data_IF_821807180775
#
_entry.id   IF_821807180775
#
_cell.length_a   1.000
_cell.length_b   1.000
_cell.length_c   1.000
_cell.angle_alpha   90.00
_cell.angle_beta   90.00
_cell.angle_gamma   90.00
#
_symmetry.space_group_name_H-M   'P 1'
#
loop_
_entity.id
_entity.type
_entity.pdbx_description
1 polymer ?
#
# COMPACT_ATOMS: atom_id res chain seq x y z
N UNK A 1 13.56 13.90 42.61
CA UNK A 1 12.45 13.81 43.97
C UNK A 1 13.67 13.26 45.22
N UNK A 2 14.67 12.91 44.55
CA UNK A 2 15.75 13.34 46.13
C UNK A 2 15.53 14.50 46.69
N UNK A 3 16.12 15.51 45.82
CA UNK A 3 16.12 17.26 46.04
C UNK A 3 14.87 17.93 46.68
N UNK A 4 13.80 17.08 46.57
CA UNK A 4 12.33 17.54 46.49
C UNK A 4 12.58 17.12 48.25
N UNK A 5 12.62 15.91 48.80
CA UNK A 5 12.66 15.49 49.91
C UNK A 5 13.18 15.96 50.69
N UNK A 6 14.77 16.43 50.57
CA UNK A 6 15.79 17.11 51.35
C UNK A 6 15.24 18.24 51.20
N UNK A 7 14.15 18.94 50.81
CA UNK A 7 13.61 20.39 51.23
C UNK A 7 12.44 20.64 52.22
N UNK A 8 11.90 19.48 51.51
CA UNK A 8 10.64 19.06 53.38
C UNK A 8 11.09 18.76 54.20
N UNK A 9 12.18 17.92 54.36
CA UNK A 9 12.64 17.38 55.82
C UNK A 9 13.74 18.37 56.21
N UNK A 10 14.08 19.43 55.50
CA UNK A 10 14.67 21.28 56.16
C UNK A 10 13.38 21.96 56.46
N UNK A 11 12.21 21.97 56.25
CA UNK A 11 10.96 22.88 56.35
C UNK A 11 10.34 22.13 57.74
N UNK A 12 10.64 20.60 57.99
CA UNK A 12 10.14 20.09 59.03
C UNK A 12 10.44 19.92 60.06
N UNK A 13 12.07 20.38 60.39
CA UNK A 13 12.99 20.92 61.36
C UNK A 13 12.79 22.19 61.99
N UNK A 14 11.94 22.88 61.38
CA UNK A 14 11.84 24.49 61.69
C UNK A 14 10.50 24.40 62.32
N UNK A 15 9.50 23.59 62.22
CA UNK A 15 8.42 23.77 62.41
C UNK A 15 7.73 23.05 63.60
N UNK A 16 8.68 22.66 64.33
CA UNK A 16 8.64 21.93 66.07
C UNK A 16 8.06 20.73 65.86
N UNK A 17 7.94 19.58 64.78
CA UNK A 17 7.71 18.68 64.76
C UNK A 17 8.22 17.60 65.57
N UNK A 18 7.00 16.57 66.28
CA UNK A 18 7.40 15.26 67.34
C UNK A 18 7.36 14.89 66.96
N UNK A 19 9.02 14.29 67.91
CA UNK A 19 9.57 12.76 67.68
C UNK A 19 8.89 11.56 66.83
N UNK A 20 7.66 11.47 67.36
CA UNK A 20 6.29 10.47 66.55
C UNK A 20 6.27 10.73 65.39
N UNK A 21 5.66 12.45 64.82
CA UNK A 21 5.75 12.85 63.69
C UNK A 21 6.52 11.79 62.89
N UNK A 22 7.86 12.22 62.66
CA UNK A 22 9.29 12.01 62.19
C UNK A 22 9.30 10.61 61.86
N UNK A 23 8.69 9.82 62.66
CA UNK A 23 8.95 8.27 62.88
C UNK A 23 7.60 7.67 62.04
N UNK A 24 6.34 8.50 61.99
CA UNK A 24 5.77 7.91 60.80
C UNK A 24 5.76 7.98 59.44
N UNK A 25 6.76 9.28 58.99
CA UNK A 25 7.44 9.90 57.98
C UNK A 25 7.77 8.91 57.70
N UNK A 26 8.72 8.29 58.26
CA UNK A 26 9.87 7.14 58.05
C UNK A 26 9.51 6.25 57.67
N UNK A 27 8.21 5.65 57.84
CA UNK A 27 7.55 4.31 58.02
C UNK A 27 6.81 4.51 56.73
N UNK A 28 6.32 5.74 56.40
CA UNK A 28 5.36 5.58 54.74
C UNK A 28 6.22 5.78 53.70
N UNK A 29 7.90 6.72 54.27
CA UNK A 29 8.54 6.61 52.88
C UNK A 29 9.61 4.93 52.85
N UNK A 30 9.11 4.64 53.82
CA UNK A 30 9.56 3.24 53.36
C UNK A 30 8.76 2.24 52.99
N UNK A 31 7.15 2.49 52.93
CA UNK A 31 6.43 2.06 52.46
C UNK A 31 6.49 2.19 51.09
N UNK A 32 6.83 3.47 50.86
CA UNK A 32 6.31 4.11 49.10
C UNK A 32 7.87 3.57 48.63
N UNK A 33 8.91 3.34 49.00
CA UNK A 33 9.92 2.59 48.56
C UNK A 33 9.67 1.61 47.90
N UNK A 34 8.78 0.45 49.36
CA UNK A 34 8.98 -0.69 48.55
C UNK A 34 8.14 -1.08 47.38
N UNK A 35 7.01 0.22 47.80
CA UNK A 35 5.81 -0.18 46.44
C UNK A 35 6.58 0.24 44.94
N UNK A 36 7.36 1.53 44.87
CA UNK A 36 8.34 1.91 43.81
C UNK A 36 9.16 0.34 43.41
N UNK A 37 9.85 -0.32 44.22
CA UNK A 37 10.44 -1.40 44.15
C UNK A 37 9.83 -2.34 42.95
N UNK A 38 8.18 -2.90 43.73
CA UNK A 38 7.85 -3.78 43.53
C UNK A 38 6.88 -3.01 41.87
N UNK A 39 6.73 -2.04 41.71
CA UNK A 39 6.41 -1.60 40.82
C UNK A 39 7.62 -1.67 39.32
N UNK A 40 8.90 -1.55 39.65
CA UNK A 40 9.89 -1.61 39.15
C UNK A 40 9.76 -3.27 38.68
N UNK A 41 9.80 -4.16 39.57
CA UNK A 41 9.83 -5.45 38.92
C UNK A 41 8.99 -6.29 38.11
N UNK A 42 7.82 -5.66 38.33
CA UNK A 42 6.57 -5.54 37.70
C UNK A 42 6.54 -5.30 36.11
N UNK A 43 7.67 -4.37 36.17
CA UNK A 43 7.73 -3.33 35.00
C UNK A 43 8.77 -4.37 34.03
N UNK A 44 9.85 -4.60 34.80
CA UNK A 44 11.07 -5.47 34.03
C UNK A 44 10.18 -7.12 33.84
N UNK A 45 9.49 -7.37 34.75
CA UNK A 45 9.28 -8.65 34.28
C UNK A 45 8.37 -8.55 32.78
N UNK A 46 7.25 -7.81 32.60
CA UNK A 46 6.61 -6.89 31.57
C UNK A 46 6.91 -6.98 30.45
N UNK A 47 8.33 -6.27 30.54
CA UNK A 47 8.93 -5.81 29.54
C UNK A 47 10.01 -7.55 28.75
N UNK A 48 10.46 -8.22 29.74
CA UNK A 48 10.75 -9.33 29.47
C UNK A 48 9.58 -10.15 28.82
N UNK A 49 8.18 -10.41 29.31
CA UNK A 49 7.61 -10.84 28.67
C UNK A 49 7.45 -10.85 26.99
N UNK A 50 6.65 -9.33 27.22
CA UNK A 50 6.66 -9.06 26.19
C UNK A 50 7.77 -9.03 24.70
N UNK A 51 8.77 -8.65 25.30
CA UNK A 51 10.14 -9.17 24.50
C UNK A 51 10.41 -11.04 23.91
N UNK A 52 9.87 -11.88 25.00
CA UNK A 52 10.13 -12.96 24.24
C UNK A 52 8.55 -13.17 23.46
N UNK A 53 7.69 -12.70 23.50
CA UNK A 53 6.94 -12.86 22.54
C UNK A 53 6.74 -12.22 21.27
N UNK A 54 7.44 -11.05 21.35
CA UNK A 54 7.90 -10.55 19.73
C UNK A 54 8.76 -11.57 19.22
N UNK A 55 10.11 -12.43 19.97
CA UNK A 55 11.06 -13.23 19.46
C UNK A 55 10.88 -14.01 19.42
N UNK A 56 9.04 -14.89 19.66
CA UNK A 56 8.40 -16.02 19.65
C UNK A 56 7.49 -15.42 17.96
N UNK A 57 7.35 -14.79 17.89
CA UNK A 57 6.69 -14.62 16.95
C UNK A 57 7.49 -14.16 15.44
N UNK A 58 8.47 -13.89 15.58
CA UNK A 58 9.42 -13.87 14.75
C UNK A 58 9.98 -14.54 14.48
N UNK A 59 10.47 -15.80 15.56
CA UNK A 59 10.64 -17.47 14.64
C UNK A 59 9.55 -18.21 14.12
N UNK A 60 8.54 -18.09 14.56
CA UNK A 60 7.17 -18.38 13.88
C UNK A 60 7.20 -17.95 12.63
N UNK A 61 7.10 -16.80 12.44
CA UNK A 61 7.33 -16.22 11.33
C UNK A 61 8.77 -16.46 10.15
N UNK A 62 9.46 -16.47 10.46
CA UNK A 62 10.68 -17.24 9.56
C UNK A 62 10.26 -18.73 9.36
N UNK A 63 10.24 -19.58 10.10
CA UNK A 63 9.85 -20.93 9.84
C UNK A 63 8.22 -20.37 8.67
N UNK A 64 7.83 -20.08 8.73
CA UNK A 64 6.60 -19.69 7.57
C UNK A 64 7.44 -19.64 6.72
N UNK A 65 8.22 -18.67 6.27
CA UNK A 65 8.54 -18.17 4.75
C UNK A 65 9.90 -18.95 4.38
N UNK A 66 10.14 -19.65 5.28
CA UNK A 66 11.23 -20.97 5.47
C UNK A 66 10.55 -21.87 4.28
N UNK A 67 9.45 -22.38 4.85
CA UNK A 67 8.64 -23.27 4.48
C UNK A 67 8.03 -23.11 3.24
N UNK A 68 7.10 -21.90 3.07
CA UNK A 68 6.45 -21.25 1.97
C UNK A 68 7.60 -20.16 1.60
N UNK A 69 8.18 -20.56 0.93
CA UNK A 69 8.68 -19.12 0.43
C UNK A 69 8.44 -18.51 -0.86
N UNK A 70 7.52 -19.81 -2.14
CA UNK A 70 6.73 -19.18 -3.30
C UNK A 70 5.18 -18.29 -2.56
N UNK A 71 5.34 -17.29 -3.41
CA UNK A 71 4.28 -16.78 -3.25
C UNK A 71 3.39 -16.57 -4.85
N UNK A 72 2.51 -17.02 -4.91
CA UNK A 72 1.55 -16.63 -6.19
C UNK A 72 0.26 -16.03 -5.89
N UNK A 73 -0.36 -14.93 -6.73
CA UNK A 73 -1.47 -14.24 -6.72
C UNK A 73 -1.70 -13.54 -8.15
N UNK A 74 -3.09 -13.69 -8.19
CA UNK A 74 -3.91 -13.17 -9.03
C UNK A 74 -4.76 -11.62 -8.25
N UNK A 75 -5.48 -11.24 -9.73
CA UNK A 75 -5.67 -9.93 -8.94
C UNK A 75 -6.63 -9.17 -10.11
N UNK A 76 -7.08 -8.11 -9.86
CA UNK A 76 -8.08 -7.20 -10.68
C UNK A 76 -7.46 -6.33 -10.45
N UNK A 77 -7.93 -4.83 -11.30
CA UNK A 77 -7.95 -3.46 -10.77
C UNK A 77 -8.74 -2.40 -11.63
N UNK A 78 -8.21 -1.10 -11.17
CA UNK A 78 -8.80 -0.14 -11.85
C UNK A 78 -10.25 0.04 -12.63
N UNK A 79 -11.02 -0.94 -12.94
CA UNK A 79 -12.42 -0.98 -13.30
C UNK A 79 -13.34 -0.69 -12.29
N UNK A 80 -12.75 -0.63 -11.27
CA UNK A 80 -13.67 -0.20 -9.69
C UNK A 80 -13.41 1.21 -9.48
N UNK A 81 -12.24 1.56 -10.25
CA UNK A 81 -11.99 2.74 -9.67
C UNK A 81 -12.46 3.89 -10.95
N UNK A 82 -12.53 3.56 -12.39
CA UNK A 82 -12.99 4.03 -12.91
C UNK A 82 -14.78 4.25 -12.57
N UNK A 83 -15.19 3.07 -12.31
CA UNK A 83 -16.54 3.18 -12.04
C UNK A 83 -17.03 4.24 -11.01
N UNK A 84 -16.36 4.54 -9.58
CA UNK A 84 -16.29 5.31 -8.70
C UNK A 84 -16.21 6.59 -9.30
N UNK A 85 -14.56 7.03 -9.85
CA UNK A 85 -14.00 8.56 -9.87
C UNK A 85 -13.80 8.82 -11.60
N UNK A 86 -13.94 8.14 -12.54
CA UNK A 86 -14.16 9.30 -13.61
C UNK A 86 -14.94 8.68 -14.49
N UNK A 87 -16.16 8.54 -14.36
CA UNK A 87 -17.59 8.88 -15.01
C UNK A 87 -17.50 10.33 -15.54
N UNK A 88 -16.98 10.49 -16.58
CA UNK A 88 -17.35 11.40 -17.80
C UNK A 88 -16.04 12.59 -17.52
N UNK A 89 -14.68 12.59 -17.97
CA UNK A 89 -14.15 13.65 -18.12
C UNK A 89 -14.62 14.11 -19.50
N UNK A 90 -15.93 13.71 -19.62
CA UNK A 90 -16.89 14.95 -20.87
C UNK A 90 -16.54 16.27 -20.10
N UNK A 91 -16.14 17.38 -21.38
CA UNK A 91 -16.23 18.54 -21.31
C UNK A 91 -15.03 19.32 -19.92
N UNK A 92 -13.84 19.82 -20.08
CA UNK A 92 -12.74 20.17 -19.79
C UNK A 92 -12.99 21.67 -20.03
N UNK A 93 -13.97 22.34 -18.97
CA UNK A 93 -14.81 24.14 -19.27
C UNK A 93 -13.31 24.51 -19.17
N UNK A 94 -12.17 24.33 -18.92
CA UNK A 94 -10.92 25.12 -19.02
C UNK A 94 -9.81 24.86 -19.90
N UNK A 95 -10.08 24.34 -21.09
CA UNK A 95 -9.62 24.09 -22.34
C UNK A 95 -10.06 25.81 -23.38
N UNK A 96 -8.78 26.17 -23.77
CA UNK A 96 -9.07 27.32 -24.69
C UNK A 96 -9.60 27.25 -25.78
N UNK A 97 -10.60 28.41 -26.09
CA UNK A 97 -11.93 28.46 -26.68
C UNK A 97 -11.26 28.09 -28.50
N UNK A 98 -10.06 27.89 -28.75
CA UNK A 98 -9.55 27.25 -29.89
C UNK A 98 -9.09 26.04 -29.94
N UNK A 99 -9.10 25.49 -28.55
CA UNK A 99 -8.96 23.95 -28.75
C UNK A 99 -10.76 23.23 -29.17
N UNK A 100 -11.95 23.60 -29.72
CA UNK A 100 -13.08 23.25 -29.84
C UNK A 100 -13.14 21.72 -30.71
N UNK A 101 -12.10 21.16 -29.94
CA UNK A 101 -12.30 19.86 -30.32
C UNK A 101 -13.89 18.85 -30.45
N UNK A 102 -14.34 19.05 -31.95
CA UNK A 102 -15.81 18.67 -32.24
C UNK A 102 -16.87 17.26 -31.72
N UNK A 103 -15.46 16.53 -30.72
CA UNK A 103 -16.11 15.38 -29.90
C UNK A 103 -15.18 15.21 -28.54
N UNK A 104 -16.30 14.70 -27.84
CA UNK A 104 -15.67 14.52 -26.55
C UNK A 104 -14.97 13.17 -26.87
N UNK A 105 -13.78 13.50 -26.41
CA UNK A 105 -12.88 11.86 -26.20
C UNK A 105 -13.16 11.34 -24.79
N UNK A 106 -13.50 9.96 -24.56
CA UNK A 106 -13.62 9.23 -23.55
C UNK A 106 -12.62 7.93 -23.25
N UNK A 107 -12.23 7.90 -22.66
CA UNK A 107 -11.17 6.84 -22.49
C UNK A 107 -11.73 5.80 -21.17
N UNK A 108 -12.19 4.46 -20.92
CA UNK A 108 -12.57 3.54 -20.49
C UNK A 108 -11.60 2.50 -20.47
N UNK A 109 -11.14 1.48 -19.27
CA UNK A 109 -10.86 0.41 -19.16
C UNK A 109 -11.86 -0.84 -19.54
N UNK A 110 -11.55 -1.82 -20.50
CA UNK A 110 -11.98 -2.88 -20.87
C UNK A 110 -11.86 -4.03 -20.14
N UNK A 111 -10.91 -4.36 -19.48
CA UNK A 111 -10.15 -5.14 -18.19
C UNK A 111 -9.03 -4.81 -17.98
N UNK A 112 -8.79 -5.35 -16.80
CA UNK A 112 -7.29 -5.27 -15.80
C UNK A 112 -7.23 -6.77 -15.21
N UNK A 113 -6.08 -7.12 -15.24
CA UNK A 113 -6.10 -8.52 -14.49
C UNK A 113 -4.51 -8.46 -14.75
N UNK A 114 -4.06 -9.28 -13.42
CA UNK A 114 -2.77 -9.56 -13.19
C UNK A 114 -2.33 -10.48 -12.63
N UNK A 115 -1.19 -11.55 -12.97
CA UNK A 115 -0.65 -12.56 -12.22
C UNK A 115 0.69 -12.37 -11.67
N UNK A 116 0.96 -12.56 -10.40
CA UNK A 116 2.08 -11.83 -10.02
C UNK A 116 3.02 -13.23 -9.24
N UNK A 117 4.21 -13.49 -9.47
CA UNK A 117 4.68 -14.97 -8.69
C UNK A 117 5.92 -14.01 -8.08
N UNK A 118 6.26 -14.52 -7.04
CA UNK A 118 7.49 -14.21 -5.78
C UNK A 118 7.75 -15.05 -4.95
N UNK A 119 8.99 -15.11 -5.29
CA UNK A 119 10.03 -15.36 -3.90
C UNK A 119 10.43 -14.95 -3.01
N UNK A 120 10.16 -14.99 -1.55
CA UNK A 120 10.45 -14.52 -0.53
C UNK A 120 11.53 -15.40 -0.33
N UNK A 121 12.84 -14.28 -0.17
CA UNK A 121 14.15 -14.67 0.54
C UNK A 121 13.96 -14.67 2.16
N UNK A 122 12.94 -13.73 3.12
CA UNK A 122 13.24 -13.97 4.35
C UNK A 122 11.13 -12.84 3.96
N UNK A 123 10.98 -12.98 5.57
CA UNK A 123 9.77 -12.49 5.85
C UNK A 123 9.50 -10.81 5.66
N UNK A 124 10.39 -9.96 5.02
CA UNK A 124 10.60 -8.75 4.80
C UNK A 124 10.96 -8.51 3.49
N UNK A 125 11.57 -9.24 2.45
CA UNK A 125 11.87 -8.74 1.17
C UNK A 125 11.68 -10.37 0.47
N UNK A 126 11.34 -9.86 -0.86
CA UNK A 126 11.35 -10.87 -2.13
C UNK A 126 11.77 -10.20 -3.52
N UNK A 127 11.64 -11.23 -4.52
CA UNK A 127 11.81 -10.84 -5.53
C UNK A 127 10.86 -11.83 -6.65
N UNK A 128 10.07 -10.90 -7.68
CA UNK A 128 9.39 -11.65 -8.34
C UNK A 128 8.80 -11.18 -9.77
N UNK A 129 7.76 -11.43 -10.34
CA UNK A 129 7.65 -11.30 -11.99
C UNK A 129 6.25 -10.99 -11.42
N UNK A 130 5.95 -9.84 -11.91
CA UNK A 130 4.79 -9.65 -12.29
C UNK A 130 3.95 -9.47 -14.02
N UNK A 131 3.08 -10.06 -14.17
CA UNK A 131 2.71 -9.98 -15.21
C UNK A 131 1.08 -9.54 -15.68
N UNK A 132 1.06 -8.33 -16.21
CA UNK A 132 -0.13 -7.27 -15.99
C UNK A 132 -0.65 -7.39 -17.59
N UNK A 133 -1.91 -7.58 -17.69
CA UNK A 133 -2.98 -6.94 -18.93
C UNK A 133 -3.58 -6.47 -18.52
N UNK A 134 -4.36 -4.68 -19.35
CA UNK A 134 -5.10 -4.11 -19.30
C UNK A 134 -5.84 -3.97 -20.96
N UNK A 135 -7.00 -3.95 -20.90
CA UNK A 135 -7.45 -3.52 -22.60
C UNK A 135 -7.97 -2.38 -21.83
N UNK A 136 -7.75 -1.28 -23.08
CA UNK A 136 -8.32 0.52 -23.33
C UNK A 136 -8.70 0.94 -24.47
N UNK A 137 -10.10 1.30 -24.42
CA UNK A 137 -10.83 1.75 -25.26
C UNK A 137 -10.76 3.32 -25.15
N UNK A 138 -10.34 3.92 -26.40
CA UNK A 138 -11.27 5.38 -26.25
C UNK A 138 -12.45 5.64 -27.67
N UNK A 139 -12.75 6.07 -26.93
CA UNK A 139 -14.42 6.43 -28.02
C UNK A 139 -14.60 8.06 -28.27
N UNK A 140 -14.81 7.82 -29.35
CA UNK A 140 -15.18 9.59 -29.97
C UNK A 140 -16.56 9.60 -29.90
N UNK A 141 -17.02 10.39 -29.37
CA UNK A 141 -18.39 10.99 -28.91
C UNK A 141 -18.78 12.39 -29.44
N UNK A 142 -19.39 12.02 -30.65
CA UNK A 142 -19.71 13.54 -31.17
C UNK A 142 -21.21 14.15 -30.40
N UNK A 143 -21.75 15.46 -30.11
CA UNK A 143 -22.62 15.98 -29.50
C UNK A 143 -23.12 17.20 -30.44
N UNK A 144 -24.38 17.02 -29.96
CA UNK A 144 -25.36 18.68 -30.76
C UNK A 144 -24.93 19.78 -29.86
N UNK A 145 -25.46 20.74 -30.13
CA UNK A 145 -25.21 21.83 -29.83
C UNK A 145 -25.83 21.93 -27.93
N UNK A 146 -26.93 20.98 -27.99
CA UNK A 146 -27.95 20.74 -27.05
C UNK A 146 -26.91 19.86 -26.01
N UNK A 147 -26.17 19.02 -26.31
CA UNK A 147 -25.18 18.02 -25.06
C UNK A 147 -25.66 16.83 -25.68
N UNK A 148 -26.40 16.42 -26.31
CA UNK A 148 -27.06 14.90 -27.02
C UNK A 148 -25.91 14.58 -27.78
N UNK A 149 -25.65 12.98 -27.42
CA UNK A 149 -24.77 11.92 -27.83
C UNK A 149 -25.72 12.01 -29.19
N UNK A 150 -24.73 12.60 -30.66
CA UNK A 150 -25.21 11.88 -31.72
C UNK A 150 -24.73 10.44 -32.42
N UNK A 151 -23.16 10.20 -31.95
CA UNK A 151 -22.76 9.17 -32.27
C UNK A 151 -21.68 8.74 -31.59
N UNK A 152 -21.44 7.61 -31.71
CA UNK A 152 -20.05 6.75 -30.99
C UNK A 152 -19.62 6.32 -31.13
N UNK A 153 -17.83 6.41 -32.21
CA UNK A 153 -17.11 5.98 -32.56
C UNK A 153 -16.13 5.28 -31.63
N UNK A 154 -15.36 3.84 -31.75
CA UNK A 154 -14.57 3.37 -31.11
C UNK A 154 -13.39 3.93 -31.77
N UNK A 155 -12.66 5.36 -31.42
CA UNK A 155 -11.54 5.51 -31.89
C UNK A 155 -9.77 5.28 -31.78
N UNK A 156 -9.78 3.94 -30.45
CA UNK A 156 -8.38 3.59 -30.23
C UNK A 156 -9.33 2.38 -29.53
N UNK A 157 -8.13 1.12 -29.85
CA UNK A 157 -8.55 0.07 -29.19
C UNK A 157 -7.21 -0.58 -28.66
N UNK A 158 -6.71 -0.59 -27.28
CA UNK A 158 -5.27 -1.19 -27.14
C UNK A 158 -5.46 -2.59 -26.55
N UNK A 159 -4.52 -3.00 -26.38
CA UNK A 159 -4.19 -4.35 -25.42
C UNK A 159 -2.56 -4.10 -24.79
N UNK A 160 -2.72 -4.12 -23.48
CA UNK A 160 -1.11 -3.91 -22.64
C UNK A 160 -1.07 -5.08 -22.33
N UNK A 161 0.34 -5.92 -22.42
CA UNK A 161 0.82 -6.84 -21.43
C UNK A 161 2.33 -6.15 -21.11
N UNK A 162 1.92 -6.07 -19.68
CA UNK A 162 3.09 -5.73 -19.31
C UNK A 162 3.81 -6.27 -18.30
N UNK A 163 5.27 -6.64 -18.59
CA UNK A 163 6.03 -7.92 -17.94
C UNK A 163 7.22 -7.00 -17.31
N UNK A 164 6.65 -7.31 -15.43
CA UNK A 164 7.75 -6.48 -14.47
C UNK A 164 8.52 -7.39 -13.71
N UNK A 165 9.71 -7.61 -13.92
CA UNK A 165 10.86 -8.25 -12.79
C UNK A 165 10.28 -7.00 -11.47
N UNK A 166 9.96 -7.57 -10.51
CA UNK A 166 9.49 -6.89 -9.35
C UNK A 166 10.01 -6.82 -7.78
N UNK A 167 10.55 -6.07 -7.06
CA UNK A 167 11.38 -6.34 -5.79
C UNK A 167 9.98 -5.52 -4.20
N UNK A 168 9.60 -6.70 -3.56
CA UNK A 168 8.73 -6.27 -2.47
C UNK A 168 9.38 -5.90 -1.11
N UNK A 169 9.36 -5.50 -0.33
CA UNK A 169 9.15 -5.24 0.87
C UNK A 169 8.82 -4.83 1.75
N UNK A 170 8.41 -5.65 3.04
CA UNK A 170 7.23 -5.48 3.67
C UNK A 170 7.81 -5.00 5.10
N UNK A 171 6.96 -4.32 5.57
CA UNK A 171 7.51 -3.60 7.04
C UNK A 171 6.84 -3.59 7.56
N UNK A 172 5.74 -3.98 7.65
CA UNK A 172 4.72 -4.89 8.61
C UNK A 172 4.09 -5.80 8.49
N UNK A 173 4.18 -6.79 10.30
CA UNK A 173 3.74 -7.76 9.66
C UNK A 173 2.69 -8.13 11.59
N UNK A 174 1.77 -8.95 11.17
CA UNK A 174 0.76 -9.10 12.65
C UNK A 174 0.47 -10.16 11.60
N UNK A 175 -0.20 -11.75 12.48
CA UNK A 175 -1.01 -12.80 12.59
C UNK A 175 -1.40 -12.95 11.30
N UNK A 176 -2.39 -11.91 10.99
CA UNK A 176 -3.42 -11.75 9.94
C UNK A 176 -2.68 -10.52 8.69
N UNK A 177 -2.32 -9.46 9.27
CA UNK A 177 -2.24 -8.07 8.54
C UNK A 177 -0.90 -8.14 8.38
N UNK A 178 -0.36 -7.73 6.99
CA UNK A 178 1.04 -7.71 6.42
C UNK A 178 0.78 -6.34 5.63
N UNK A 179 1.63 -5.31 5.78
CA UNK A 179 1.98 -3.85 5.25
C UNK A 179 2.87 -4.29 4.29
N UNK A 180 3.16 -4.35 2.72
CA UNK A 180 4.53 -3.54 2.23
C UNK A 180 4.01 -2.55 0.80
N UNK A 181 5.64 -2.50 0.30
CA UNK A 181 5.78 -1.51 -0.96
C UNK A 181 6.22 -2.57 -1.75
N UNK A 182 5.98 -2.24 -3.04
CA UNK A 182 6.97 -2.93 -4.12
C UNK A 182 7.37 -2.02 -5.37
N UNK A 183 8.53 -1.98 -6.10
CA UNK A 183 9.27 -1.39 -7.13
C UNK A 183 9.37 -2.76 -7.95
N UNK A 184 9.19 -2.23 -9.77
CA UNK A 184 9.82 -2.92 -10.77
C UNK A 184 9.84 -1.84 -11.71
N UNK A 185 10.67 -2.55 -12.90
CA UNK A 185 10.44 -1.66 -14.12
C UNK A 185 10.82 -3.21 -15.12
N UNK A 186 10.63 -2.85 -16.07
CA UNK A 186 10.13 -3.75 -17.32
C UNK A 186 9.42 -3.30 -18.74
N UNK A 187 8.49 -4.13 -19.10
CA UNK A 187 8.71 -3.95 -20.61
C UNK A 187 7.05 -4.02 -20.80
N UNK A 188 6.58 -2.94 -21.46
CA UNK A 188 4.78 -2.65 -21.95
C UNK A 188 4.86 -3.65 -23.19
N UNK A 189 4.41 -3.90 -23.95
CA UNK A 189 4.04 -4.42 -25.20
C UNK A 189 2.64 -4.40 -25.22
N UNK A 190 2.16 -3.25 -26.08
CA UNK A 190 0.98 -2.60 -26.37
C UNK A 190 0.66 -3.27 -28.02
N UNK A 191 -0.55 -2.95 -27.59
CA UNK A 191 -0.99 -3.82 -29.38
C UNK A 191 -2.49 -3.29 -29.71
N UNK A 192 -2.76 -2.11 -30.77
CA UNK A 192 -3.71 -1.67 -31.12
C UNK A 192 -4.16 -1.59 -32.20
N UNK A 193 -5.61 -1.61 -32.39
CA UNK A 193 -5.99 -0.17 -33.68
C UNK A 193 -6.50 0.86 -33.42
N UNK A 194 -6.13 2.08 -34.18
CA UNK A 194 -6.23 3.20 -34.59
C UNK A 194 -6.95 3.20 -35.95
N UNK A 195 -7.85 4.44 -35.31
CA UNK A 195 -9.43 4.73 -36.57
C UNK A 195 -8.54 4.88 -37.84
N UNK A 196 -7.02 6.06 -37.58
CA UNK A 196 -6.63 6.76 -38.72
C UNK A 196 -5.46 5.84 -38.95
N UNK A 197 -4.75 5.12 -38.61
CA UNK A 197 -3.64 4.43 -38.85
C UNK A 197 -3.61 3.01 -38.99
N UNK A 198 -4.36 2.24 -38.32
CA UNK A 198 -4.58 0.89 -38.46
C UNK A 198 -3.83 0.45 -37.21
N UNK A 199 -3.70 -0.91 -37.70
CA UNK A 199 -2.95 -1.28 -36.45
C UNK A 199 -1.56 -1.51 -36.42
N UNK A 200 -1.06 -1.19 -35.14
CA UNK A 200 0.06 -0.73 -34.52
C UNK A 200 0.61 -1.62 -33.20
N UNK A 201 1.80 -2.21 -33.19
CA UNK A 201 2.34 -3.10 -32.23
C UNK A 201 3.41 -2.16 -31.33
N UNK A 202 3.79 -1.75 -30.30
CA UNK A 202 4.66 -1.04 -29.91
C UNK A 202 5.52 -1.76 -28.62
N UNK A 203 6.50 -1.97 -28.45
CA UNK A 203 7.00 -2.45 -27.25
C UNK A 203 7.90 -1.58 -26.43
N UNK A 204 7.81 -0.68 -24.79
CA UNK A 204 8.12 0.77 -23.87
C UNK A 204 8.58 0.29 -23.06
N UNK A 205 9.75 0.79 -22.19
CA UNK A 205 9.87 0.51 -21.00
C UNK A 205 8.69 0.74 -20.22
N UNK A 206 8.45 -0.16 -18.94
CA UNK A 206 7.71 0.33 -17.91
C UNK A 206 7.93 -0.20 -16.54
N UNK A 207 7.64 1.07 -15.65
CA UNK A 207 7.86 1.34 -14.30
C UNK A 207 6.57 0.67 -13.34
N UNK A 208 6.39 0.18 -12.38
CA UNK A 208 5.42 -0.33 -11.40
C UNK A 208 5.73 0.11 -9.78
N UNK A 209 5.02 0.85 -9.59
CA UNK A 209 5.77 1.10 -7.80
C UNK A 209 4.17 1.37 -7.54
N UNK A 210 4.17 -0.02 -6.01
CA UNK A 210 3.01 -0.14 -5.12
C UNK A 210 3.49 0.71 -4.20
N UNK A 211 2.93 1.79 -3.91
CA UNK A 211 3.40 2.73 -2.67
C UNK A 211 2.63 1.93 -1.58
N UNK A 212 1.38 1.04 -1.59
CA UNK A 212 1.04 0.80 -0.15
C UNK A 212 0.35 -0.82 -0.39
N UNK A 213 0.48 -1.64 -0.09
CA UNK A 213 -0.25 -2.92 -0.06
C UNK A 213 -0.28 -3.39 1.24
N UNK A 214 -1.42 -3.66 1.50
CA UNK A 214 -1.74 -4.69 2.58
C UNK A 214 -2.61 -6.02 2.04
N UNK A 215 -2.09 -6.81 2.63
CA UNK A 215 -2.16 -8.50 2.42
C UNK A 215 -2.83 -9.04 4.11
N UNK A 216 -3.78 -9.78 4.04
CA UNK A 216 -5.01 -9.73 5.06
C UNK A 216 -5.10 -11.79 4.69
N UNK A 217 -4.69 -12.41 5.41
CA UNK A 217 -4.83 -13.83 5.91
C UNK A 217 -4.07 -14.42 6.56
N UNK A 218 -4.33 -15.83 7.25
CA UNK A 218 -3.52 -16.52 7.83
C UNK A 218 -3.27 -18.09 7.24
N UNK A 219 -1.73 -18.35 7.22
CA UNK A 219 -1.43 -19.88 6.36
C UNK A 219 -1.14 -19.44 4.84
N UNK A 220 -1.81 -20.41 4.12
CA UNK A 220 -0.94 -20.42 2.67
C UNK A 220 -1.89 -19.75 2.11
N UNK A 221 -3.51 -19.02 2.20
CA UNK A 221 -4.81 -18.30 1.27
C UNK A 221 -4.26 -16.56 2.22
N UNK A 222 -4.84 -16.06 1.55
CA UNK A 222 -4.56 -14.83 1.49
C UNK A 222 -5.67 -13.77 0.42
N UNK A 223 -6.19 -12.62 1.02
CA UNK A 223 -6.79 -11.28 -0.10
C UNK A 223 -5.53 -10.24 -0.23
N UNK A 224 -4.79 -9.62 -1.04
CA UNK A 224 -4.80 -8.44 -1.12
C UNK A 224 -5.02 -7.02 -1.59
N UNK A 225 -4.76 -6.04 -1.29
CA UNK A 225 -5.29 -4.68 -2.24
C UNK A 225 -4.56 -4.01 -2.10
N UNK A 226 -3.65 -3.16 -3.11
CA UNK A 226 -2.63 -2.48 -3.31
C UNK A 226 -3.41 -0.66 -3.79
N UNK A 227 -2.53 0.41 -3.34
CA UNK A 227 -2.58 1.18 -4.41
C UNK A 227 -0.95 1.56 -4.80
N UNK A 228 -1.31 1.98 -6.26
CA UNK A 228 0.11 2.61 -6.36
C UNK A 228 -0.05 2.71 -8.34
N UNK A 229 0.77 2.39 -8.60
CA UNK A 229 0.98 2.88 -10.34
C UNK A 229 1.73 2.22 -11.57
N UNK A 230 1.55 1.84 -12.61
CA UNK A 230 2.17 1.37 -13.63
C UNK A 230 2.18 2.49 -14.00
N UNK A 231 3.34 2.81 -14.93
CA UNK A 231 3.71 3.53 -15.96
C UNK A 231 4.46 3.10 -17.55
N UNK A 232 3.85 2.93 -18.65
CA UNK A 232 4.96 2.79 -19.71
C UNK A 232 5.09 3.96 -20.35
N UNK A 233 6.29 4.15 -20.68
CA UNK A 233 6.94 5.23 -20.96
C UNK A 233 7.11 5.10 -22.61
N UNK A 234 5.69 5.62 -23.44
CA UNK A 234 5.56 5.38 -25.10
C UNK A 234 5.63 6.62 -25.38
N UNK A 235 7.05 7.16 -26.44
CA UNK A 235 6.94 8.43 -26.88
C UNK A 235 6.24 8.93 -28.20
N UNK A 236 5.99 8.04 -29.35
CA UNK A 236 5.59 7.82 -30.41
C UNK A 236 4.06 8.14 -30.71
N UNK A 237 2.97 7.98 -29.93
CA UNK A 237 1.68 8.10 -29.94
C UNK A 237 0.93 9.61 -29.13
N UNK A 238 1.55 10.00 -28.24
CA UNK A 238 1.01 10.01 -27.02
C UNK A 238 0.54 10.05 -26.25
N UNK A 239 0.47 8.39 -26.62
CA UNK A 239 -0.74 7.56 -25.82
C UNK A 239 -0.01 7.49 -24.42
N UNK A 240 -0.17 7.91 -23.40
CA UNK A 240 0.38 8.02 -21.97
C UNK A 240 -0.70 7.02 -21.85
N UNK A 241 0.10 5.40 -21.62
CA UNK A 241 -0.34 4.70 -20.27
C UNK A 241 -0.89 5.45 -19.35
N UNK A 242 -2.20 5.81 -18.87
CA UNK A 242 -2.14 6.30 -17.71
C UNK A 242 -2.54 5.06 -16.86
N UNK A 243 -1.42 4.98 -15.88
CA UNK A 243 -1.60 4.16 -14.58
C UNK A 243 -2.47 3.33 -14.46
N UNK A 244 -2.39 2.32 -15.21
CA UNK A 244 -2.89 0.92 -14.82
C UNK A 244 -2.38 0.74 -13.18
N UNK A 245 -2.87 -0.02 -12.31
CA UNK A 245 -2.92 -0.38 -10.85
C UNK A 245 -2.73 0.20 -10.05
N UNK A 246 -3.41 1.81 -10.07
CA UNK A 246 -4.15 2.57 -9.28
C UNK A 246 -4.82 1.85 -8.20
N UNK A 247 -5.27 1.18 -8.10
CA UNK A 247 -5.99 0.18 -7.20
C UNK A 247 -6.20 -0.76 -7.50
N UNK A 248 -5.83 -2.35 -6.85
CA UNK A 248 -5.48 -3.29 -7.00
C UNK A 248 -6.59 -4.21 -6.16
N UNK A 249 -7.08 -5.46 -6.22
CA UNK A 249 -7.80 -6.33 -5.36
C UNK A 249 -7.74 -7.39 -6.01
N UNK A 250 -6.41 -8.41 -5.36
CA UNK A 250 -5.81 -10.07 -5.24
C UNK A 250 -6.64 -11.10 -4.44
N UNK A 251 -6.48 -11.76 -5.33
CA UNK A 251 -6.14 -13.40 -3.93
C UNK A 251 -5.11 -14.52 -4.33
N UNK A 252 -4.02 -14.89 -3.14
CA UNK A 252 -2.67 -15.61 -3.64
C UNK A 252 -2.82 -16.60 -2.37
N UNK A 253 -1.93 -17.12 -2.51
CA UNK A 253 -1.34 -18.65 -2.31
C UNK A 253 0.01 -18.60 -2.12
N UNK A 254 0.50 -19.00 -0.75
CA UNK A 254 1.91 -19.34 -0.17
C UNK A 254 1.96 -21.09 -0.60
N UNK A 255 3.38 -20.94 -1.07
CA UNK A 255 3.67 -22.20 -1.36
C UNK A 255 4.81 -23.10 -0.91
#
# INVERSE_FOLDING_TARGET
MKRILGIILLSVCTMGVTAQELREIQQVQSKIDSIQYKMQDVRDSMRLEVKAYRDSLREARRHMYDNMPHDLRIGVGDQLFETLMWRDRGHNENMPEWYEAPYDENFRYTQHCFVEYMYNFNYWYGLGLLVDYSGVIWDRVVRNGQGEELSREVDRNFHNITIVPTVRFSYYHHDYVSLYSAVGVGLNVNTGTELLHGRATMVSPAVNITLLGMRVGKGRFYGAVEIGGMIALNNAYEVYMMGSRLFTASIGVRL
#
